data_IF_396406752332
#
_entry.id   IF_396406752332
#
_cell.length_a   1.000
_cell.length_b   1.000
_cell.length_c   1.000
_cell.angle_alpha   90.00
_cell.angle_beta   90.00
_cell.angle_gamma   90.00
#
_symmetry.space_group_name_H-M   'P 1'
#
loop_
_entity.id
_entity.type
_entity.pdbx_description
1 polymer ?
#
# COMPACT_ATOMS: atom_id res chain seq x y z
N UNK A 1 1.93 -12.61 20.33
CA UNK A 1 1.54 -10.96 19.49
C UNK A 1 1.24 -9.98 20.20
N UNK A 2 1.94 -9.49 21.09
CA UNK A 2 0.97 -8.49 21.70
C UNK A 2 1.00 -7.25 20.93
N UNK A 3 -0.42 -6.64 21.01
CA UNK A 3 -0.80 -5.59 20.87
C UNK A 3 -0.33 -4.61 21.63
N UNK A 4 1.08 -3.78 20.85
CA UNK A 4 0.99 -2.38 21.81
C UNK A 4 -0.36 -1.30 21.04
N UNK A 5 -0.88 -1.56 22.24
CA UNK A 5 -2.10 -0.36 22.42
C UNK A 5 -1.22 1.09 21.96
N UNK A 6 -1.62 1.57 21.01
CA UNK A 6 -1.09 2.79 21.20
C UNK A 6 -1.35 3.93 21.88
N UNK A 7 -0.60 4.16 23.09
CA UNK A 7 -0.88 5.30 23.95
C UNK A 7 -1.27 6.35 23.49
N UNK A 8 -1.89 7.42 23.46
CA UNK A 8 -2.86 8.47 22.93
C UNK A 8 -1.90 9.63 23.42
N UNK A 9 -0.76 10.32 23.18
CA UNK A 9 0.30 10.95 23.13
C UNK A 9 -0.71 12.39 23.74
N UNK A 10 -0.63 12.76 24.55
CA UNK A 10 -1.99 13.81 25.29
C UNK A 10 -1.31 15.01 24.14
N UNK A 11 -2.79 15.86 23.73
CA UNK A 11 -2.60 17.13 22.59
C UNK A 11 -1.31 17.95 23.11
N UNK A 12 -0.61 17.95 22.39
CA UNK A 12 0.54 19.08 22.31
C UNK A 12 -0.28 20.32 22.43
N UNK A 13 0.46 20.91 22.66
CA UNK A 13 -0.59 22.50 23.10
C UNK A 13 -0.07 23.39 21.93
N UNK A 14 -1.53 24.18 21.45
CA UNK A 14 -1.03 24.87 19.81
C UNK A 14 -0.34 26.00 20.08
N UNK A 15 0.97 25.97 19.61
CA UNK A 15 1.74 27.35 19.34
C UNK A 15 1.05 28.31 18.40
N UNK A 16 1.24 29.14 19.03
CA UNK A 16 0.78 30.77 17.84
C UNK A 16 2.07 31.23 16.94
N UNK A 17 1.86 31.16 15.44
CA UNK A 17 2.72 31.85 15.25
C UNK A 17 3.41 33.15 15.37
N UNK A 18 2.24 33.82 15.52
CA UNK A 18 2.27 35.49 15.87
C UNK A 18 1.66 35.64 17.37
N UNK A 19 2.34 36.14 18.11
CA UNK A 19 1.76 36.93 19.43
C UNK A 19 1.73 38.16 19.77
N UNK A 20 0.63 38.24 20.62
CA UNK A 20 -0.14 40.01 20.34
C UNK A 20 0.07 39.50 22.33
N UNK A 21 0.30 41.29 22.72
CA UNK A 21 0.40 41.27 24.17
C UNK A 21 -0.42 42.16 24.39
N UNK A 22 -0.78 41.98 25.30
CA UNK A 22 -1.95 43.40 26.24
C UNK A 22 -1.24 43.90 27.29
N UNK A 23 -1.19 45.07 27.67
CA UNK A 23 -0.72 45.66 28.30
C UNK A 23 -1.55 47.63 28.58
N UNK A 24 -2.69 47.48 29.67
CA UNK A 24 -2.93 48.39 29.88
C UNK A 24 -3.91 48.45 28.97
N UNK A 25 -4.25 49.26 28.20
CA UNK A 25 -4.81 49.39 27.25
C UNK A 25 -4.24 49.43 25.95
N UNK A 26 -3.32 49.25 25.49
CA UNK A 26 -2.02 49.18 24.77
C UNK A 26 -1.81 47.53 24.16
N UNK A 27 -2.27 47.37 22.83
CA UNK A 27 -2.02 45.87 21.99
C UNK A 27 -0.68 46.10 21.51
N UNK A 28 0.57 45.50 21.77
CA UNK A 28 1.62 44.87 21.41
C UNK A 28 1.71 43.62 20.42
N UNK A 29 2.07 43.72 19.47
CA UNK A 29 2.99 42.33 18.28
C UNK A 29 4.38 42.44 18.90
N UNK A 30 4.90 41.21 19.46
CA UNK A 30 6.01 41.05 19.99
C UNK A 30 7.21 41.65 18.62
N UNK A 31 6.85 41.42 17.55
CA UNK A 31 7.82 41.34 16.49
C UNK A 31 7.76 42.70 15.87
N UNK A 32 7.08 43.65 16.18
CA UNK A 32 6.87 44.65 15.31
C UNK A 32 7.24 46.58 16.57
N UNK A 33 8.06 47.16 15.82
CA UNK A 33 8.84 48.63 16.62
C UNK A 33 7.45 49.39 17.06
N UNK A 34 6.58 49.22 16.80
CA UNK A 34 4.81 50.63 17.17
C UNK A 34 3.97 50.20 17.55
N UNK A 35 4.00 50.70 18.81
CA UNK A 35 2.69 50.73 19.75
C UNK A 35 1.41 51.18 19.18
N UNK A 36 0.36 50.41 18.98
CA UNK A 36 -0.94 51.32 18.93
C UNK A 36 -1.91 51.28 20.25
N UNK A 37 -1.99 52.87 20.57
CA UNK A 37 -2.45 52.85 21.56
C UNK A 37 -4.15 52.74 21.42
N UNK A 38 -4.68 51.94 22.29
CA UNK A 38 -6.29 52.24 22.08
C UNK A 38 -6.63 53.12 22.84
N UNK A 39 -7.12 54.59 22.54
CA UNK A 39 -8.07 55.45 23.66
C UNK A 39 -9.06 54.77 24.19
N UNK A 40 -9.64 54.48 24.74
CA UNK A 40 -10.96 54.36 25.60
C UNK A 40 -10.85 54.30 27.13
N UNK A 41 -11.12 55.08 27.83
CA UNK A 41 -10.94 55.37 29.29
C UNK A 41 -11.73 54.77 30.36
N UNK A 42 -12.68 53.90 29.66
CA UNK A 42 -13.55 52.86 30.69
C UNK A 42 -13.21 51.72 31.34
N UNK A 43 -12.96 51.74 32.68
CA UNK A 43 -12.76 50.39 33.13
C UNK A 43 -11.98 49.35 33.30
N UNK A 44 -11.15 48.91 33.46
CA UNK A 44 -10.05 48.04 34.32
C UNK A 44 -10.44 46.48 33.15
N UNK A 45 -11.10 46.29 32.27
CA UNK A 45 -10.95 44.97 31.54
C UNK A 45 -11.60 45.61 29.85
N UNK A 46 -10.02 45.11 28.88
CA UNK A 46 -10.20 45.42 27.69
C UNK A 46 -11.74 44.22 26.91
N UNK A 47 -12.56 45.03 26.91
CA UNK A 47 -13.80 43.89 25.88
C UNK A 47 -12.84 43.13 25.07
N UNK A 48 -13.71 41.57 24.61
CA UNK A 48 -12.72 40.70 23.65
C UNK A 48 -13.11 41.76 22.03
N UNK A 49 -14.21 42.45 21.81
CA UNK A 49 -14.38 42.89 20.62
C UNK A 49 -13.19 44.01 20.58
N UNK A 50 -12.98 45.02 21.20
CA UNK A 50 -12.15 45.96 21.07
C UNK A 50 -10.47 45.48 21.16
N UNK A 51 -10.37 44.53 21.73
CA UNK A 51 -8.99 43.56 21.84
C UNK A 51 -9.09 43.09 20.33
N UNK A 52 -10.26 42.42 19.89
CA UNK A 52 -10.28 41.77 18.33
C UNK A 52 -10.29 42.72 17.59
N UNK A 53 -10.49 43.95 17.79
CA UNK A 53 -10.94 45.38 16.14
C UNK A 53 -9.06 45.62 16.48
N UNK A 54 -8.83 45.73 17.71
CA UNK A 54 -7.07 46.51 17.36
C UNK A 54 -6.20 45.81 16.90
N UNK A 55 -6.38 43.83 17.17
CA UNK A 55 -5.81 43.00 16.83
C UNK A 55 -5.79 43.02 14.70
N UNK A 56 -6.84 43.58 14.82
CA UNK A 56 -6.71 43.43 13.12
C UNK A 56 -6.34 45.12 12.62
N UNK A 57 -6.45 46.02 12.88
CA UNK A 57 -5.76 46.96 12.93
C UNK A 57 -4.24 46.83 12.92
N UNK A 58 -3.92 46.20 13.77
CA UNK A 58 -2.67 45.72 13.98
C UNK A 58 -1.95 44.68 12.67
N UNK A 59 -2.93 43.83 12.24
CA UNK A 59 -2.38 42.90 12.02
C UNK A 59 -3.11 42.92 10.64
N UNK A 60 -2.80 43.53 9.47
CA UNK A 60 -4.38 43.51 8.40
C UNK A 60 -4.24 42.78 7.22
N UNK A 61 -2.82 42.06 7.06
CA UNK A 61 -2.46 41.11 6.20
C UNK A 61 -2.69 39.78 6.99
N UNK A 62 -3.11 39.51 7.68
CA UNK A 62 -3.55 37.86 8.45
C UNK A 62 -4.71 37.74 8.54
N UNK A 63 -4.80 36.51 8.03
CA UNK A 63 -5.70 35.99 7.70
C UNK A 63 -6.01 34.72 8.82
N UNK A 64 -7.25 33.92 8.96
CA UNK A 64 -7.57 32.47 9.43
C UNK A 64 -6.65 31.47 9.15
N UNK A 65 -5.88 31.31 8.42
CA UNK A 65 -4.80 30.31 8.39
C UNK A 65 -3.61 30.53 9.44
N UNK A 66 -3.61 31.59 9.62
CA UNK A 66 -2.11 32.06 10.64
C UNK A 66 -2.99 31.87 11.93
N UNK A 67 -1.77 31.52 13.10
CA UNK A 67 -2.02 30.63 14.35
C UNK A 67 -2.25 31.71 15.36
N UNK A 68 -2.72 32.58 15.44
CA UNK A 68 -2.42 34.04 16.77
C UNK A 68 -2.28 33.14 18.44
N UNK A 69 -1.42 33.53 19.16
CA UNK A 69 -1.27 33.41 20.68
C UNK A 69 -1.30 35.11 21.20
N UNK A 70 -2.31 34.76 21.87
CA UNK A 70 -2.87 36.34 22.74
C UNK A 70 -2.26 35.87 24.68
N UNK A 71 -1.51 37.15 24.73
CA UNK A 71 -0.51 37.50 26.30
C UNK A 71 -1.75 38.63 26.75
N UNK A 72 -2.55 37.88 28.16
CA UNK A 72 -3.11 38.78 28.72
C UNK A 72 -2.70 39.02 30.00
N UNK A 73 -3.22 40.68 30.49
CA UNK A 73 -2.91 40.76 32.05
C UNK A 73 -2.85 39.66 33.17
N UNK A 74 -1.78 39.87 33.86
CA UNK A 74 -1.67 38.40 34.78
C UNK A 74 -2.87 38.47 35.47
N UNK A 75 -3.50 39.00 35.88
CA UNK A 75 -4.93 39.51 36.60
C UNK A 75 -6.23 38.84 36.11
N UNK A 76 -6.16 38.91 34.45
CA UNK A 76 -6.98 37.50 34.20
C UNK A 76 -6.83 36.39 34.57
N UNK A 77 -5.84 35.87 35.21
CA UNK A 77 -5.53 34.54 35.88
C UNK A 77 -5.66 34.15 37.07
N UNK A 78 -6.03 33.06 37.50
CA UNK A 78 -5.84 32.71 39.04
C UNK A 78 -4.79 31.61 38.95
N UNK A 79 -3.82 31.38 39.62
CA UNK A 79 -2.60 30.66 40.30
C UNK A 79 -3.02 30.15 41.70
N UNK A 80 -2.82 28.43 41.79
CA UNK A 80 -2.75 27.39 42.96
C UNK A 80 -1.78 26.84 42.34
N UNK A 81 -1.19 26.50 44.01
CA UNK A 81 -0.15 25.91 44.36
C UNK A 81 -0.82 24.66 44.90
N UNK A 82 0.75 24.14 44.02
CA UNK A 82 0.07 21.99 44.02
C UNK A 82 1.34 21.30 44.62
N UNK A 83 1.10 20.18 45.21
CA UNK A 83 2.30 19.39 45.60
C UNK A 83 1.69 18.11 45.41
N UNK A 84 2.15 17.72 44.10
CA UNK A 84 1.82 16.22 43.78
C UNK A 84 3.04 15.66 43.48
N UNK A 85 2.43 14.56 43.41
CA UNK A 85 3.44 13.06 43.07
C UNK A 85 4.30 13.19 41.65
N UNK A 86 5.50 12.93 41.27
CA UNK A 86 5.75 12.47 40.26
C UNK A 86 5.22 11.73 39.49
N UNK A 87 5.00 10.80 39.99
CA UNK A 87 4.24 9.37 40.03
C UNK A 87 2.81 9.82 38.63
N UNK A 88 2.31 10.71 38.63
CA UNK A 88 1.02 11.06 37.84
C UNK A 88 1.98 11.23 36.75
N UNK A 89 1.03 10.30 35.56
CA UNK A 89 1.13 10.22 33.91
C UNK A 89 0.54 11.57 33.94
N UNK A 90 1.03 12.05 32.99
CA UNK A 90 1.23 13.57 32.39
C UNK A 90 -0.50 14.20 31.29
N UNK A 91 -0.71 12.85 31.35
CA UNK A 91 -2.21 12.21 30.44
C UNK A 91 -2.75 12.32 31.77
N UNK A 92 -3.03 12.08 32.98
CA UNK A 92 -3.83 12.03 34.02
C UNK A 92 -3.97 13.38 35.24
N UNK A 93 -2.59 14.72 35.22
CA UNK A 93 -2.26 15.17 35.80
C UNK A 93 -3.55 16.18 35.82
N UNK A 94 -3.80 16.30 35.09
CA UNK A 94 -4.99 17.87 34.21
C UNK A 94 -6.85 17.05 34.72
N UNK A 95 -6.98 15.55 34.50
CA UNK A 95 -8.16 14.92 35.48
C UNK A 95 -7.88 14.93 37.30
N UNK A 96 -6.82 14.76 37.75
CA UNK A 96 -6.44 14.63 39.20
C UNK A 96 -6.10 16.40 39.75
N UNK A 97 -5.52 17.10 39.41
CA UNK A 97 -6.24 18.84 39.56
C UNK A 97 -7.60 19.07 39.73
N UNK A 98 -8.21 18.82 38.58
CA UNK A 98 -9.59 19.26 38.64
C UNK A 98 -10.86 18.45 39.51
N UNK A 99 -10.37 16.94 39.81
CA UNK A 99 -10.78 16.76 41.20
C UNK A 99 -10.55 17.28 42.49
N UNK A 100 -9.92 18.35 42.32
CA UNK A 100 -9.12 19.06 43.69
C UNK A 100 -9.61 20.34 43.77
N UNK A 101 -10.75 20.38 42.26
CA UNK A 101 -10.94 22.16 42.11
C UNK A 101 -11.62 22.75 43.44
N UNK A 102 -12.68 22.09 43.75
CA UNK A 102 -13.64 22.46 44.94
C UNK A 102 -12.88 23.10 46.08
N UNK A 103 -11.55 21.86 46.50
CA UNK A 103 -10.34 22.63 47.88
C UNK A 103 -9.97 23.72 47.50
N UNK A 104 -9.28 23.72 45.96
CA UNK A 104 -8.10 24.81 45.66
C UNK A 104 -9.52 26.38 45.15
N UNK A 105 -10.06 26.03 44.50
CA UNK A 105 -11.39 27.13 44.52
C UNK A 105 -12.46 27.13 44.88
N UNK A 106 -12.41 27.21 46.36
CA UNK A 106 -14.16 26.92 47.02
C UNK A 106 -15.39 28.25 46.37
N UNK A 107 -16.02 27.41 45.61
CA UNK A 107 -17.16 28.72 45.98
C UNK A 107 -17.42 29.31 44.25
N UNK A 108 -16.40 28.54 43.56
CA UNK A 108 -16.45 28.89 42.21
C UNK A 108 -17.38 27.86 41.24
N UNK A 109 -18.31 28.23 40.34
CA UNK A 109 -18.92 27.72 39.88
C UNK A 109 -19.09 27.52 38.22
N UNK A 110 -18.30 28.72 37.90
CA UNK A 110 -18.21 29.46 36.47
C UNK A 110 -17.08 27.76 35.79
N UNK A 111 -17.15 26.98 34.63
CA UNK A 111 -16.21 26.20 34.53
C UNK A 111 -15.35 26.93 33.99
N UNK A 112 -13.84 26.22 34.51
CA UNK A 112 -12.72 27.10 34.23
C UNK A 112 -11.68 26.42 33.05
N UNK A 113 -10.98 26.62 32.27
CA UNK A 113 -9.51 25.79 31.35
C UNK A 113 -8.37 25.79 32.63
N UNK A 114 -8.07 24.97 32.78
CA UNK A 114 -6.89 24.37 33.37
C UNK A 114 -5.36 24.47 32.65
N UNK A 115 -4.60 24.90 32.95
CA UNK A 115 -3.57 24.66 32.97
C UNK A 115 -1.72 24.39 34.10
N UNK A 116 -1.78 23.24 33.25
CA UNK A 116 -0.59 22.73 34.28
C UNK A 116 -0.21 21.77 34.25
N UNK A 117 1.43 21.44 34.31
CA UNK A 117 2.88 20.68 33.92
C UNK A 117 3.18 19.76 35.00
N UNK A 118 3.61 18.84 34.90
CA UNK A 118 3.88 18.09 36.10
C UNK A 118 5.61 18.36 36.71
N UNK A 119 5.70 18.41 37.95
CA UNK A 119 6.79 18.83 39.04
C UNK A 119 7.95 17.70 38.00
N UNK A 120 9.07 18.22 38.60
CA UNK A 120 10.08 17.96 38.19
C UNK A 120 10.97 16.83 39.37
N UNK A 121 10.70 17.04 40.77
CA UNK A 121 10.80 16.52 42.02
C UNK A 121 9.49 16.83 42.76
N UNK A 122 9.78 15.42 44.01
CA UNK A 122 8.80 15.32 44.25
C UNK A 122 8.39 16.63 45.58
N UNK A 123 9.44 16.82 45.95
CA UNK A 123 9.72 18.29 46.94
C UNK A 123 9.34 19.65 46.01
N UNK A 124 9.20 19.87 44.83
CA UNK A 124 8.82 21.44 44.07
C UNK A 124 7.13 20.87 44.30
N UNK A 125 7.04 22.72 44.20
CA UNK A 125 5.48 22.70 43.98
C UNK A 125 5.35 23.11 42.91
N UNK A 126 4.24 22.91 42.38
CA UNK A 126 3.86 23.24 40.56
C UNK A 126 2.60 24.14 40.67
N UNK A 127 2.17 25.03 39.89
CA UNK A 127 1.25 25.62 39.96
C UNK A 127 0.30 25.38 38.71
N UNK A 128 -0.78 25.55 39.27
CA UNK A 128 -2.03 25.50 38.41
C UNK A 128 -1.97 26.90 38.01
N UNK A 129 -2.58 26.77 36.09
CA UNK A 129 -3.60 27.99 36.32
C UNK A 129 -4.52 28.22 35.89
N UNK A 130 -5.35 28.97 36.31
CA UNK A 130 -6.83 28.98 35.78
C UNK A 130 -7.20 30.63 35.01
N UNK A 131 -8.22 30.16 34.34
CA UNK A 131 -8.83 31.40 33.54
C UNK A 131 -10.63 30.62 33.38
N UNK A 132 -11.29 31.66 33.59
CA UNK A 132 -12.81 31.38 32.98
C UNK A 132 -12.89 31.24 31.86
N UNK A 133 -13.52 29.88 31.11
CA UNK A 133 -13.98 29.50 30.55
C UNK A 133 -14.85 30.27 28.88
N UNK A 134 -15.74 31.13 29.86
CA UNK A 134 -16.49 31.97 29.30
C UNK A 134 -15.10 32.76 28.38
N UNK A 135 -14.11 33.69 29.27
CA UNK A 135 -13.45 34.77 28.80
C UNK A 135 -12.96 34.10 27.53
N UNK A 136 -12.04 32.88 27.57
CA UNK A 136 -11.36 32.14 26.68
C UNK A 136 -12.33 32.22 25.23
N UNK A 137 -13.93 32.22 25.28
CA UNK A 137 -14.67 32.24 24.18
C UNK A 137 -15.28 32.79 24.08
N UNK A 138 -15.03 34.06 24.72
CA UNK A 138 -15.46 35.71 24.23
C UNK A 138 -14.22 36.44 23.50
N UNK A 139 -12.97 35.91 23.42
CA UNK A 139 -12.00 36.10 23.23
C UNK A 139 -11.99 35.56 21.69
N UNK A 140 -11.79 34.02 21.98
CA UNK A 140 -12.04 33.32 20.19
C UNK A 140 -13.05 34.08 19.19
N UNK A 141 -14.09 34.21 20.04
CA UNK A 141 -15.36 34.11 18.84
C UNK A 141 -15.36 36.25 18.65
N UNK A 142 -14.67 36.55 19.58
CA UNK A 142 -14.24 38.26 18.60
C UNK A 142 -13.11 38.37 18.13
N UNK A 143 -11.73 37.94 17.96
CA UNK A 143 -11.12 37.39 17.04
C UNK A 143 -11.60 36.96 15.45
N UNK A 144 -12.38 35.72 15.63
CA UNK A 144 -13.14 34.93 14.71
C UNK A 144 -14.07 35.73 13.70
N UNK A 145 -14.29 36.70 14.88
CA UNK A 145 -15.56 37.85 13.54
C UNK A 145 -14.87 38.57 13.04
N UNK A 146 -13.47 39.36 13.45
CA UNK A 146 -12.68 40.03 12.44
C UNK A 146 -11.83 39.28 11.87
N UNK A 147 -12.34 37.82 11.17
CA UNK A 147 -10.88 37.48 10.39
C UNK A 147 -9.76 36.44 11.27
N UNK A 148 -9.11 36.82 12.14
CA UNK A 148 -8.38 35.98 12.99
C UNK A 148 -8.57 35.07 13.59
N UNK A 149 -7.59 34.07 13.76
CA UNK A 149 -7.65 32.28 14.44
C UNK A 149 -6.86 32.88 15.64
N UNK A 150 -7.37 33.61 17.12
CA UNK A 150 -7.07 33.09 18.13
C UNK A 150 -6.75 31.40 18.46
N UNK A 151 -5.64 31.34 18.93
CA UNK A 151 -5.64 29.51 19.37
C UNK A 151 -5.05 28.89 20.74
N UNK A 152 -4.15 30.67 21.25
CA UNK A 152 -3.68 30.10 22.65
C UNK A 152 -3.72 31.28 22.80
N UNK A 153 -4.06 31.56 24.62
CA UNK A 153 -4.19 32.51 25.70
C UNK A 153 -2.92 31.83 26.69
N UNK A 154 -2.42 33.33 27.34
CA UNK A 154 -1.06 32.94 28.13
C UNK A 154 -1.20 34.56 28.68
N UNK A 155 -0.95 34.05 30.10
CA UNK A 155 -0.18 35.21 31.00
C UNK A 155 1.12 35.37 30.42
N UNK A 156 0.85 36.71 30.35
CA UNK A 156 1.76 38.01 29.85
C UNK A 156 3.17 37.34 30.38
N UNK A 157 3.27 37.26 31.91
CA UNK A 157 4.71 37.23 32.61
C UNK A 157 5.60 36.09 31.52
N UNK A 158 4.57 34.92 31.38
CA UNK A 158 5.49 33.85 31.06
C UNK A 158 6.27 34.22 29.37
N UNK A 159 5.91 35.61 28.82
CA UNK A 159 6.83 35.73 27.81
C UNK A 159 8.02 35.94 28.03
N UNK A 160 8.44 36.68 28.88
CA UNK A 160 9.86 36.89 29.50
C UNK A 160 10.96 35.74 29.86
N UNK A 161 9.91 34.35 29.88
CA UNK A 161 10.84 33.39 29.98
C UNK A 161 11.85 33.03 29.06
N UNK A 162 13.18 32.64 29.22
CA UNK A 162 14.16 33.49 28.55
C UNK A 162 13.82 31.56 27.28
N UNK A 163 14.43 31.77 26.45
CA UNK A 163 14.72 30.36 25.31
C UNK A 163 15.61 29.10 25.74
N UNK A 164 16.52 29.55 26.39
CA UNK A 164 17.79 28.96 26.75
C UNK A 164 17.61 29.05 28.48
N UNK A 165 16.42 28.11 28.90
CA UNK A 165 16.64 27.64 29.98
C UNK A 165 17.03 26.37 30.66
N UNK A 166 17.69 25.65 29.41
CA UNK A 166 17.75 24.11 29.46
C UNK A 166 20.01 24.18 29.47
N UNK A 167 20.45 23.95 30.09
CA UNK A 167 21.66 24.03 30.22
C UNK A 167 22.11 22.38 29.38
N UNK A 168 22.95 21.81 28.66
CA UNK A 168 23.42 21.10 27.96
C UNK A 168 24.52 20.85 29.56
N UNK A 169 24.05 19.57 30.51
CA UNK A 169 25.04 19.06 31.42
C UNK A 169 26.17 18.61 30.65
N UNK A 170 27.55 18.01 31.51
CA UNK A 170 28.43 17.44 31.15
C UNK A 170 28.09 15.70 30.65
N UNK A 171 26.99 15.23 30.26
CA UNK A 171 26.34 14.72 29.92
C UNK A 171 25.41 14.11 29.06
N UNK A 172 24.94 14.00 27.98
CA UNK A 172 24.34 13.95 26.95
C UNK A 172 22.95 13.85 27.46
N UNK A 173 22.29 13.15 28.47
CA UNK A 173 21.36 12.55 29.25
C UNK A 173 20.53 13.97 30.26
N UNK A 174 21.58 14.83 31.02
CA UNK A 174 21.28 15.42 32.09
C UNK A 174 21.10 17.03 31.91
N UNK A 175 19.96 17.66 31.92
CA UNK A 175 20.09 19.02 31.33
C UNK A 175 19.87 19.75 32.83
N UNK A 176 20.39 20.42 33.07
CA UNK A 176 20.52 21.30 34.51
C UNK A 176 19.24 22.31 34.21
N UNK A 177 18.24 22.90 35.13
CA UNK A 177 17.44 23.72 34.38
C UNK A 177 17.74 25.34 35.16
N UNK A 178 17.90 26.07 34.37
CA UNK A 178 17.87 27.77 34.62
C UNK A 178 17.04 27.99 35.49
N UNK A 179 16.98 28.20 36.88
CA UNK A 179 15.94 29.35 37.40
C UNK A 179 15.74 30.55 36.88
N UNK A 180 14.70 31.70 36.39
CA UNK A 180 14.40 32.38 35.79
C UNK A 180 13.10 33.26 37.01
N UNK A 181 13.69 34.18 37.33
CA UNK A 181 12.62 34.62 38.43
C UNK A 181 12.07 36.27 37.52
N UNK A 182 11.02 36.50 37.43
CA UNK A 182 10.41 37.02 36.14
C UNK A 182 9.33 38.30 37.25
N UNK A 183 9.66 39.42 37.14
CA UNK A 183 8.88 40.37 37.05
C UNK A 183 8.05 40.97 36.77
N UNK A 184 6.44 41.26 36.58
CA UNK A 184 5.66 42.15 36.04
C UNK A 184 4.96 43.07 36.53
N UNK A 185 5.05 44.29 36.04
CA UNK A 185 4.09 45.13 36.82
C UNK A 185 2.86 45.91 35.70
N UNK A 186 1.54 46.04 36.17
CA UNK A 186 0.99 46.65 35.51
C UNK A 186 0.91 47.93 36.08
N UNK A 187 -0.17 48.96 36.11
CA UNK A 187 -0.62 50.07 36.50
C UNK A 187 -1.45 49.54 37.61
N UNK A 188 -2.18 48.82 38.16
CA UNK A 188 -2.68 48.27 39.70
C UNK A 188 -2.76 47.34 40.03
N UNK A 189 -1.45 46.21 39.35
CA UNK A 189 -0.86 44.75 40.48
C UNK A 189 0.06 44.72 39.60
N UNK A 190 1.31 43.90 40.84
CA UNK A 190 2.51 42.92 40.51
C UNK A 190 2.09 41.27 40.63
N UNK A 191 2.89 41.03 39.43
CA UNK A 191 3.13 39.75 39.52
C UNK A 191 4.63 39.55 39.64
N UNK A 192 5.40 38.39 40.43
CA UNK A 192 6.45 37.53 40.49
C UNK A 192 6.31 36.23 40.20
N UNK A 193 6.52 35.45 39.49
CA UNK A 193 6.72 34.37 39.22
C UNK A 193 8.72 33.45 39.01
N UNK A 194 8.58 32.68 39.19
CA UNK A 194 9.89 31.64 39.17
C UNK A 194 9.68 30.88 38.25
N UNK A 195 10.03 30.41 37.47
CA UNK A 195 10.54 29.07 36.24
C UNK A 195 11.25 28.32 36.16
N UNK A 196 11.15 27.30 36.33
CA UNK A 196 12.46 26.28 36.21
C UNK A 196 12.40 25.04 35.46
N UNK A 197 13.41 25.26 34.10
CA UNK A 197 13.52 24.07 33.30
C UNK A 197 12.33 24.15 32.51
N UNK A 198 11.18 23.45 32.90
CA UNK A 198 10.00 23.50 31.90
C UNK A 198 8.78 23.82 32.83
N UNK A 199 8.18 24.30 33.98
CA UNK A 199 7.60 24.31 34.74
C UNK A 199 7.49 25.38 35.65
N UNK A 200 6.64 26.33 35.99
CA UNK A 200 6.41 27.33 36.83
C UNK A 200 6.48 26.76 38.43
N UNK A 201 7.08 27.51 39.17
CA UNK A 201 7.33 26.82 40.56
C UNK A 201 6.42 27.80 41.63
N UNK A 202 6.83 29.07 41.23
CA UNK A 202 6.09 30.45 42.14
C UNK A 202 5.53 31.01 41.61
N UNK A 203 4.33 31.48 41.76
CA UNK A 203 3.10 32.59 41.24
C UNK A 203 2.60 33.52 41.93
N UNK A 204 3.39 34.61 42.65
CA UNK A 204 3.01 35.71 43.48
C UNK A 204 2.04 36.87 42.49
N UNK A 205 1.14 36.42 42.85
CA UNK A 205 0.18 38.28 42.18
C UNK A 205 -0.30 38.97 43.17
N UNK A 206 -0.14 40.17 43.24
CA UNK A 206 -0.70 41.09 44.61
C UNK A 206 -1.42 42.46 43.69
N UNK A 207 -2.11 43.27 44.30
CA UNK A 207 -2.63 44.74 44.33
C UNK A 207 -1.48 45.63 44.29
N UNK A 208 -1.24 46.64 44.11
CA UNK A 208 -0.25 47.85 44.18
C UNK A 208 -0.88 48.12 45.66
N UNK A 209 -2.36 48.23 45.70
CA UNK A 209 -3.20 49.09 46.80
C UNK A 209 -2.30 48.52 48.05
N UNK A 210 -1.91 47.16 48.18
CA UNK A 210 -1.49 46.40 49.56
C UNK A 210 0.03 46.72 49.95
N UNK A 211 0.39 47.36 48.82
CA UNK A 211 1.90 47.51 48.90
C UNK A 211 1.44 49.61 49.77
N UNK A 212 0.78 49.88 49.96
CA UNK A 212 0.82 51.01 50.62
C UNK A 212 0.92 50.78 52.10
N UNK A 213 0.70 49.38 52.61
CA UNK A 213 0.82 48.66 54.08
C UNK A 213 1.95 48.46 54.23
N UNK A 214 2.93 49.01 55.07
CA UNK A 214 4.73 49.01 55.02
C UNK A 214 4.63 47.28 55.00
N UNK A 215 3.96 46.44 55.79
CA UNK A 215 4.08 45.01 56.09
C UNK A 215 3.91 44.49 54.99
N UNK A 216 3.32 44.52 54.16
CA UNK A 216 3.23 44.10 52.79
C UNK A 216 4.63 44.73 51.86
N UNK A 217 4.60 45.37 52.16
CA UNK A 217 5.90 46.12 51.12
C UNK A 217 7.13 45.36 51.65
N UNK A 218 7.22 45.89 53.20
CA UNK A 218 8.72 45.02 53.76
C UNK A 218 8.68 43.34 53.33
N UNK A 219 7.42 42.57 53.07
CA UNK A 219 7.62 40.96 52.52
C UNK A 219 8.05 41.18 51.13
N UNK A 220 7.20 42.07 50.38
CA UNK A 220 7.75 42.19 48.70
C UNK A 220 9.09 42.48 48.65
N UNK A 221 9.36 43.62 49.64
CA UNK A 221 10.90 43.94 49.23
C UNK A 221 11.52 42.54 49.31
N UNK A 222 11.71 41.99 50.71
CA UNK A 222 12.20 40.83 51.06
C UNK A 222 12.01 39.55 50.38
N UNK A 223 11.21 39.19 49.41
CA UNK A 223 10.80 38.56 48.43
C UNK A 223 12.22 38.69 47.04
N UNK A 224 11.63 40.13 46.80
CA UNK A 224 12.74 40.24 45.59
C UNK A 224 14.23 40.90 46.27
N UNK A 225 14.62 40.49 47.31
CA UNK A 225 15.37 40.77 47.61
C UNK A 225 17.09 40.27 46.91
N UNK A 226 17.26 39.01 46.25
CA UNK A 226 17.42 38.47 44.91
C UNK A 226 17.90 39.54 43.71
N UNK A 227 18.91 38.72 43.83
CA UNK A 227 19.41 40.20 42.29
C UNK A 227 19.58 39.86 41.13
N UNK A 228 18.74 38.76 40.33
CA UNK A 228 18.41 38.18 39.49
C UNK A 228 17.00 38.50 38.33
N UNK A 229 16.48 39.38 39.24
CA UNK A 229 14.78 39.42 38.32
C UNK A 229 14.64 40.35 36.73
N UNK A 230 14.08 39.34 36.18
CA UNK A 230 13.92 39.59 34.55
C UNK A 230 12.52 41.00 34.63
N UNK A 231 12.84 41.81 35.16
CA UNK A 231 11.87 43.14 35.03
C UNK A 231 10.95 43.51 33.84
N UNK A 232 9.95 43.70 34.10
CA UNK A 232 8.70 43.83 32.51
C UNK A 232 7.80 45.64 33.67
N UNK A 233 8.38 46.35 33.30
CA UNK A 233 7.56 47.29 33.76
C UNK A 233 6.84 48.33 32.98
N UNK A 234 7.62 48.71 32.11
CA UNK A 234 7.35 50.01 30.61
C UNK A 234 6.85 48.53 30.06
N UNK A 235 6.32 49.64 29.03
CA UNK A 235 5.73 49.59 27.97
C UNK A 235 6.64 48.65 26.50
N UNK A 236 7.68 49.64 26.65
CA UNK A 236 9.20 49.09 25.99
C UNK A 236 9.71 47.98 26.23
N UNK A 237 9.70 47.32 27.72
CA UNK A 237 9.52 46.20 27.78
C UNK A 237 9.45 44.64 27.16
N UNK A 238 7.89 44.99 26.99
CA UNK A 238 7.43 44.29 26.25
C UNK A 238 7.80 44.15 24.52
N UNK A 239 8.24 45.57 24.03
CA UNK A 239 8.55 45.31 22.80
C UNK A 239 10.25 44.86 22.20
N UNK A 240 9.95 44.35 21.06
CA UNK A 240 10.90 43.29 20.38
C UNK A 240 11.28 42.09 21.27
N UNK A 241 10.33 41.66 21.74
CA UNK A 241 10.59 40.11 22.83
C UNK A 241 10.94 39.15 21.56
N UNK A 242 11.50 38.10 21.80
CA UNK A 242 11.91 37.27 20.91
C UNK A 242 10.86 35.98 21.64
N UNK A 243 10.19 35.11 20.52
CA UNK A 243 9.00 34.69 19.86
C UNK A 243 9.45 33.94 21.40
N UNK A 244 8.24 33.51 21.84
CA UNK A 244 7.71 32.39 23.11
C UNK A 244 8.46 31.32 22.79
N UNK A 245 9.29 30.71 24.37
CA UNK A 245 9.94 29.42 24.51
C UNK A 245 8.65 28.52 24.14
N UNK A 246 9.10 27.32 23.78
CA UNK A 246 7.83 25.99 23.37
C UNK A 246 7.50 25.53 24.41
N UNK A 247 8.31 25.30 25.81
CA UNK A 247 7.81 24.91 27.17
C UNK A 247 7.13 26.14 28.02
N UNK A 248 6.94 27.51 27.43
CA UNK A 248 5.89 28.43 27.68
C UNK A 248 4.23 27.83 27.42
N UNK A 249 4.40 27.18 26.29
CA UNK A 249 2.81 26.98 25.99
C UNK A 249 2.20 26.17 26.57
N UNK A 250 2.94 25.05 27.38
CA UNK A 250 2.40 24.26 28.27
C UNK A 250 1.82 24.26 29.50
N UNK A 251 2.07 25.85 29.84
CA UNK A 251 0.60 27.00 30.49
C UNK A 251 -0.34 27.74 29.35
N UNK A 252 -0.33 27.59 28.21
CA UNK A 252 -1.38 28.42 27.36
C UNK A 252 -2.87 27.69 27.57
N UNK A 253 -3.55 28.28 27.86
CA UNK A 253 -5.24 28.04 27.33
C UNK A 253 -5.26 28.25 25.93
N UNK A 254 -6.56 26.89 25.79
CA UNK A 254 -7.31 26.80 24.40
C UNK A 254 -8.43 26.82 24.42
N UNK A 255 -8.88 27.85 23.75
CA UNK A 255 -10.50 27.93 23.60
C UNK A 255 -11.15 26.77 22.84
N UNK A 256 -12.26 26.44 23.60
CA UNK A 256 -13.28 24.84 23.02
C UNK A 256 -13.37 25.27 21.13
N UNK A 257 -13.55 26.63 21.06
CA UNK A 257 -13.93 27.18 19.75
C UNK A 257 -12.61 26.49 18.73
N UNK A 258 -11.46 26.70 18.35
CA UNK A 258 -10.29 26.08 18.34
C UNK A 258 -10.33 24.32 18.07
N UNK A 259 -10.49 23.86 19.42
CA UNK A 259 -11.10 22.46 19.39
C UNK A 259 -11.46 22.27 18.40
N UNK A 260 -12.83 22.31 18.40
CA UNK A 260 -14.09 22.27 17.31
C UNK A 260 -13.34 22.35 16.00
N UNK A 261 -12.86 23.36 15.76
CA UNK A 261 -12.30 23.88 14.24
C UNK A 261 -10.87 22.74 13.89
N UNK A 262 -10.56 22.54 14.81
CA UNK A 262 -9.33 21.41 15.01
C UNK A 262 -9.58 20.00 14.27
N UNK A 263 -10.90 19.83 14.92
CA UNK A 263 -11.53 18.58 14.80
C UNK A 263 -12.07 18.35 13.47
N UNK A 264 -13.14 19.78 13.04
CA UNK A 264 -13.93 19.56 11.67
C UNK A 264 -12.73 19.37 10.86
N UNK A 265 -11.18 20.40 10.68
CA UNK A 265 -10.62 19.89 10.00
C UNK A 265 -10.13 18.83 9.66
N UNK A 266 -9.59 18.36 10.75
CA UNK A 266 -9.17 16.80 10.82
C UNK A 266 -10.13 15.91 10.03
N UNK A 267 -11.24 15.81 10.53
CA UNK A 267 -12.13 15.00 9.81
C UNK A 267 -12.28 15.50 8.55
N UNK A 268 -12.48 16.36 7.92
CA UNK A 268 -12.59 16.49 6.63
C UNK A 268 -11.11 16.44 6.00
N UNK A 269 -9.98 15.88 6.11
CA UNK A 269 -8.64 15.39 5.90
C UNK A 269 -8.96 13.74 5.51
N UNK A 270 -9.46 13.35 6.64
CA UNK A 270 -9.41 11.99 7.05
C UNK A 270 -10.72 11.52 5.95
N UNK A 271 -11.80 12.04 5.82
CA UNK A 271 -12.59 12.24 4.70
C UNK A 271 -12.17 12.02 3.19
N UNK A 272 -11.41 13.09 3.06
CA UNK A 272 -10.57 13.03 1.31
C UNK A 272 -10.07 11.79 1.47
N UNK A 273 -9.23 11.36 2.36
CA UNK A 273 -8.47 9.91 2.61
C UNK A 273 -9.38 8.80 2.25
N UNK A 274 -10.23 8.69 3.02
CA UNK A 274 -11.40 7.70 3.02
C UNK A 274 -11.60 7.63 1.47
N UNK A 275 -12.16 8.74 0.69
CA UNK A 275 -13.05 9.22 -0.45
C UNK A 275 -11.78 8.66 -1.60
N UNK A 276 -10.17 8.73 -1.13
CA UNK A 276 -9.02 8.11 -2.13
C UNK A 276 -8.88 6.95 -1.65
N UNK A 277 -9.03 6.26 -0.92
CA UNK A 277 -8.72 4.71 -0.70
C UNK A 277 -9.89 4.01 -1.23
N UNK A 278 -11.13 4.38 -0.97
CA UNK A 278 -12.18 3.57 -1.93
C UNK A 278 -11.91 3.75 -3.44
N UNK A 279 -11.91 4.99 -4.19
CA UNK A 279 -11.73 5.36 -5.17
C UNK A 279 -10.46 3.99 -5.72
N UNK A 280 -9.18 4.15 -5.27
CA UNK A 280 -8.58 3.51 -5.77
C UNK A 280 -8.80 1.74 -5.65
N UNK A 281 -9.75 1.29 -4.76
CA UNK A 281 -9.96 0.40 -4.08
C UNK A 281 -10.83 0.04 -5.66
N UNK A 282 -11.98 0.66 -5.50
CA UNK A 282 -12.92 0.41 -7.49
C UNK A 282 -12.04 0.46 -8.42
N UNK A 283 -10.48 1.17 -8.75
CA UNK A 283 -9.69 1.14 -9.88
C UNK A 283 -9.59 -0.10 -9.99
N UNK A 284 -8.71 -0.68 -7.94
CA UNK A 284 -7.94 -1.76 -8.63
C UNK A 284 -9.00 -3.31 -8.81
N UNK A 285 -10.41 -3.08 -8.57
CA UNK A 285 -11.45 -4.08 -8.83
C UNK A 285 -11.83 -4.03 -10.54
N UNK A 286 -11.98 -2.66 -10.95
CA UNK A 286 -12.12 -2.42 -12.48
C UNK A 286 -11.02 -3.59 -12.83
N UNK A 287 -9.25 -2.67 -12.74
CA UNK A 287 -8.52 -3.49 -13.51
C UNK A 287 -8.21 -4.84 -13.34
N UNK A 288 -8.98 -5.16 -11.89
CA UNK A 288 -9.00 -6.95 -11.65
C UNK A 288 -9.93 -7.26 -13.08
N UNK A 289 -11.54 -6.55 -13.35
CA UNK A 289 -11.90 -7.03 -14.58
C UNK A 289 -11.48 -7.18 -15.44
N UNK A 290 -11.16 -5.97 -16.20
CA UNK A 290 -10.10 -5.60 -17.45
C UNK A 290 -9.35 -6.77 -17.62
N UNK A 291 -8.80 -7.34 -16.45
CA UNK A 291 -7.46 -8.19 -16.79
C UNK A 291 -8.44 -9.66 -17.07
N UNK A 292 -9.37 -9.90 -16.39
CA UNK A 292 -10.10 -11.30 -16.39
C UNK A 292 -11.17 -11.67 -17.69
N UNK A 293 -11.13 -10.64 -18.41
CA UNK A 293 -11.77 -10.28 -19.71
C UNK A 293 -10.88 -10.99 -20.97
N UNK A 294 -9.66 -9.79 -20.47
CA UNK A 294 -8.50 -9.79 -21.31
C UNK A 294 -7.94 -11.21 -21.47
N UNK A 295 -7.88 -12.47 -20.32
CA UNK A 295 -7.00 -13.20 -20.19
C UNK A 295 -8.62 -14.65 -20.75
N UNK A 296 -9.74 -13.80 -20.66
CA UNK A 296 -10.85 -15.14 -21.66
C UNK A 296 -10.40 -15.20 -22.77
N UNK A 297 -10.16 -13.84 -23.38
CA UNK A 297 -9.87 -14.32 -24.86
C UNK A 297 -9.04 -14.31 -25.60
N UNK A 298 -7.84 -14.24 -24.85
CA UNK A 298 -6.27 -14.79 -24.93
C UNK A 298 -6.51 -16.32 -24.95
N UNK A 299 -7.34 -17.32 -23.69
CA UNK A 299 -7.49 -18.58 -24.11
C UNK A 299 -8.55 -18.64 -25.42
N UNK A 300 -9.43 -17.72 -25.17
CA UNK A 300 -10.40 -18.36 -26.74
C UNK A 300 -9.29 -18.28 -28.04
N UNK A 301 -8.20 -17.25 -28.26
CA UNK A 301 -7.46 -16.91 -29.45
C UNK A 301 -6.51 -18.24 -29.53
N UNK A 302 -5.61 -18.97 -28.05
CA UNK A 302 -5.30 -20.00 -28.04
C UNK A 302 -5.98 -21.48 -28.65
N UNK A 303 -7.38 -21.61 -27.96
CA UNK A 303 -8.11 -22.41 -28.47
C UNK A 303 -8.61 -22.50 -30.16
N UNK A 304 -8.53 -21.17 -30.62
CA UNK A 304 -8.98 -21.04 -32.20
C UNK A 304 -7.57 -21.25 -32.86
N UNK A 305 -6.48 -21.31 -32.53
CA UNK A 305 -4.83 -21.43 -33.17
C UNK A 305 -5.03 -22.73 -32.73
N UNK A 306 -5.32 -23.81 -31.74
CA UNK A 306 -4.87 -25.11 -31.85
C UNK A 306 -6.27 -25.73 -32.81
N UNK A 307 -6.79 -25.35 -32.65
CA UNK A 307 -8.14 -26.03 -33.82
C UNK A 307 -7.79 -25.91 -35.09
N UNK A 308 -7.09 -24.69 -35.71
CA UNK A 308 -6.99 -24.43 -37.08
C UNK A 308 -5.42 -25.40 -37.38
N UNK A 309 -4.69 -25.84 -36.38
CA UNK A 309 -3.25 -26.98 -36.37
C UNK A 309 -4.01 -28.25 -36.23
N UNK A 310 -5.10 -28.89 -35.54
CA UNK A 310 -5.73 -29.74 -35.66
C UNK A 310 -6.16 -30.03 -36.96
N UNK A 311 -6.91 -29.21 -37.64
CA UNK A 311 -7.63 -29.07 -39.09
C UNK A 311 -6.85 -29.28 -39.96
N UNK A 312 -5.60 -29.14 -39.87
CA UNK A 312 -3.79 -29.04 -40.98
C UNK A 312 -3.75 -30.11 -40.82
N UNK A 313 -3.08 -30.72 -39.50
CA UNK A 313 -3.07 -32.34 -39.19
C UNK A 313 -4.24 -33.33 -39.82
N UNK A 314 -5.33 -32.94 -39.74
CA UNK A 314 -6.54 -34.19 -40.41
C UNK A 314 -6.21 -34.30 -41.82
N UNK A 315 -6.13 -32.98 -42.33
CA UNK A 315 -5.91 -33.09 -44.22
C UNK A 315 -4.54 -33.61 -44.62
N UNK A 316 -3.51 -33.43 -43.83
CA UNK A 316 -1.97 -34.38 -44.12
C UNK A 316 -2.25 -36.06 -43.84
N UNK A 317 -3.36 -35.85 -42.75
CA UNK A 317 -3.46 -37.87 -42.96
C UNK A 317 -4.56 -38.35 -43.73
N UNK A 318 -5.21 -37.69 -43.93
CA UNK A 318 -6.26 -37.98 -45.51
C UNK A 318 -5.39 -37.64 -46.86
N UNK A 319 -4.97 -36.89 -46.83
CA UNK A 319 -3.28 -37.12 -48.13
C UNK A 319 -2.33 -38.45 -47.94
N UNK A 320 -2.15 -38.75 -46.98
CA UNK A 320 -0.95 -39.94 -46.56
C UNK A 320 -2.44 -41.12 -47.55
N UNK A 321 -3.22 -41.16 -46.78
CA UNK A 321 -4.12 -42.19 -46.85
C UNK A 321 -4.21 -42.47 -48.49
N UNK A 322 -4.76 -41.40 -48.97
CA UNK A 322 -4.89 -41.47 -50.69
C UNK A 322 -3.78 -41.57 -51.08
N UNK A 323 -2.67 -41.08 -50.81
CA UNK A 323 -0.83 -41.50 -51.30
C UNK A 323 -0.42 -43.00 -51.24
N UNK A 324 -0.92 -43.55 -50.27
CA UNK A 324 -1.09 -45.07 -49.54
C UNK A 324 -2.10 -45.73 -50.84
N UNK A 325 -3.30 -45.44 -50.86
CA UNK A 325 -4.29 -46.19 -51.86
C UNK A 325 -3.72 -45.90 -53.48
N UNK A 326 -2.74 -44.87 -53.84
CA UNK A 326 -2.63 -44.78 -55.12
C UNK A 326 -1.84 -45.73 -55.26
N UNK A 327 -0.32 -46.39 -54.25
CA UNK A 327 0.64 -46.85 -54.42
C UNK A 327 0.19 -48.30 -54.52
N UNK A 328 -0.93 -48.46 -53.60
CA UNK A 328 -0.96 -49.88 -53.35
C UNK A 328 -0.71 -50.92 -54.64
N UNK A 329 -1.52 -50.66 -55.73
CA UNK A 329 -1.33 -51.55 -56.62
C UNK A 329 -0.21 -51.75 -56.98
N UNK A 330 0.75 -50.48 -57.49
CA UNK A 330 1.85 -50.92 -57.67
C UNK A 330 2.59 -51.86 -56.69
N UNK A 331 2.63 -51.58 -55.06
CA UNK A 331 3.33 -52.02 -54.58
C UNK A 331 2.94 -53.64 -53.85
N UNK A 332 1.88 -53.85 -54.57
CA UNK A 332 1.07 -55.51 -54.30
C UNK A 332 0.84 -56.22 -55.37
N UNK A 333 1.76 -55.93 -56.82
CA UNK A 333 1.70 -56.73 -57.96
C UNK A 333 2.42 -58.33 -57.92
N UNK A 334 1.35 -59.31 -57.83
CA UNK A 334 2.23 -60.72 -58.09
C UNK A 334 3.29 -60.85 -58.82
N UNK A 335 4.82 -61.10 -58.11
CA UNK A 335 6.00 -61.39 -59.11
C UNK A 335 6.00 -62.59 -59.47
N UNK A 336 5.87 -63.09 -60.70
CA UNK A 336 6.90 -64.46 -61.01
C UNK A 336 7.94 -64.47 -61.21
N UNK A 337 8.64 -65.26 -60.60
CA UNK A 337 10.32 -65.32 -60.12
C UNK A 337 10.69 -66.15 -61.54
N UNK A 338 10.24 -66.31 -62.68
CA UNK A 338 10.71 -66.82 -63.63
C UNK A 338 12.34 -67.51 -63.78
N UNK A 339 13.23 -66.90 -63.05
CA UNK A 339 14.32 -67.80 -62.52
C UNK A 339 14.61 -68.70 -61.64
N UNK A 340 13.54 -68.22 -60.67
CA UNK A 340 13.67 -69.22 -59.13
C UNK A 340 12.42 -70.80 -59.74
N UNK A 341 11.67 -70.55 -60.75
CA UNK A 341 10.39 -71.57 -61.54
C UNK A 341 11.28 -72.38 -62.37
N UNK A 342 12.07 -71.69 -63.23
CA UNK A 342 13.28 -72.56 -64.01
C UNK A 342 14.58 -73.48 -63.31
N UNK A 343 15.21 -72.92 -61.48
CA UNK A 343 15.75 -73.80 -61.42
C UNK A 343 15.16 -74.48 -60.84
N UNK A 344 13.79 -74.63 -60.23
CA UNK A 344 13.19 -75.70 -59.46
C UNK A 344 12.84 -76.81 -60.63
N UNK A 345 12.62 -76.41 -61.80
CA UNK A 345 12.38 -77.21 -62.65
C UNK A 345 13.51 -78.00 -63.33
N UNK A 346 14.85 -77.22 -63.28
CA UNK A 346 16.08 -78.34 -63.50
C UNK A 346 16.34 -79.08 -62.84
N UNK A 347 16.31 -79.06 -61.18
CA UNK A 347 15.97 -79.89 -60.03
C UNK A 347 15.80 -81.30 -60.35
N UNK A 348 13.93 -80.97 -60.98
CA UNK A 348 13.52 -81.63 -60.71
C UNK A 348 13.20 -82.63 -62.04
N UNK A 349 14.25 -82.03 -63.41
CA UNK A 349 14.00 -82.88 -64.30
C UNK A 349 14.97 -84.09 -64.15
N UNK A 350 14.19 -85.43 -64.42
CA UNK A 350 15.73 -86.71 -64.65
C UNK A 350 16.62 -86.39 -65.25
N UNK A 351 17.81 -86.30 -65.60
CA UNK A 351 19.07 -86.42 -66.05
C UNK A 351 18.97 -87.57 -67.96
N UNK A 352 17.56 -88.17 -67.35
CA UNK A 352 17.57 -89.06 -69.07
C UNK A 352 16.20 -88.45 -69.80
N UNK A 353 15.71 -87.31 -69.56
CA UNK A 353 14.37 -86.36 -69.86
C UNK A 353 14.95 -84.67 -71.08
N UNK A 354 14.50 -84.73 -71.95
CA UNK A 354 14.84 -83.60 -73.00
C UNK A 354 13.56 -82.62 -73.10
N UNK A 355 13.81 -81.43 -72.44
CA UNK A 355 12.95 -80.22 -72.98
C UNK A 355 13.01 -79.77 -74.40
N UNK A 356 12.06 -79.38 -75.04
CA UNK A 356 11.55 -78.39 -76.68
C UNK A 356 11.10 -77.11 -76.28
N UNK A 357 10.57 -77.75 -75.73
CA UNK A 357 9.57 -75.94 -75.27
C UNK A 357 8.74 -75.59 -73.90
N UNK A 358 9.30 -74.68 -73.44
CA UNK A 358 8.82 -74.00 -72.04
C UNK A 358 8.07 -72.67 -72.73
N UNK A 359 6.99 -72.65 -72.06
CA UNK A 359 6.05 -71.40 -72.22
C UNK A 359 5.77 -70.67 -70.74
N UNK A 360 5.36 -69.82 -70.39
CA UNK A 360 4.81 -69.38 -68.97
C UNK A 360 3.57 -68.03 -70.07
N UNK A 361 2.55 -68.31 -69.41
CA UNK A 361 1.50 -67.20 -70.15
C UNK A 361 0.99 -67.35 -68.73
N UNK A 362 0.75 -66.10 -68.36
CA UNK A 362 -0.53 -65.98 -67.17
C UNK A 362 -0.51 -66.71 -65.79
N UNK A 363 0.84 -67.48 -65.35
CA UNK A 363 0.84 -68.02 -64.06
C UNK A 363 0.37 -69.84 -64.63
N UNK A 364 0.28 -69.91 -65.87
CA UNK A 364 0.48 -71.31 -66.30
C UNK A 364 1.76 -71.59 -67.24
N UNK A 365 2.11 -72.33 -66.88
CA UNK A 365 3.13 -73.19 -67.32
C UNK A 365 3.00 -74.36 -68.05
N UNK A 366 3.63 -73.97 -70.02
CA UNK A 366 3.56 -75.55 -70.16
C UNK A 366 4.69 -76.05 -70.52
N UNK A 367 5.18 -77.13 -70.85
CA UNK A 367 6.72 -77.85 -70.92
C UNK A 367 5.79 -79.01 -71.88
N UNK A 368 6.80 -79.16 -72.69
CA UNK A 368 6.91 -80.07 -73.79
C UNK A 368 8.79 -80.99 -73.93
N UNK A 369 8.54 -82.14 -74.38
CA UNK A 369 9.89 -82.78 -74.34
C UNK A 369 9.95 -84.10 -74.38
N UNK A 370 10.89 -84.97 -74.36
CA UNK A 370 10.75 -86.27 -74.19
C UNK A 370 11.50 -86.60 -73.09
N UNK A 371 10.71 -88.29 -72.65
CA UNK A 371 11.10 -88.50 -71.49
C UNK A 371 11.12 -90.15 -71.50
N UNK A 372 12.05 -90.95 -70.86
CA UNK A 372 11.74 -92.50 -70.90
C UNK A 372 10.53 -92.88 -70.03
N UNK A 373 10.32 -92.12 -68.74
CA UNK A 373 8.97 -92.28 -68.23
C UNK A 373 8.27 -90.89 -67.97
N UNK A 374 7.36 -90.41 -68.49
CA UNK A 374 6.60 -89.75 -68.36
C UNK A 374 5.56 -89.35 -67.74
N UNK A 375 4.72 -90.68 -67.11
CA UNK A 375 3.96 -90.61 -65.68
C UNK A 375 4.96 -90.38 -64.55
N UNK A 376 6.08 -90.87 -64.22
CA UNK A 376 7.28 -90.43 -63.26
C UNK A 376 7.42 -88.95 -62.78
N UNK A 377 7.64 -88.30 -64.65
CA UNK A 377 7.80 -87.08 -64.17
C UNK A 377 6.05 -85.66 -63.77
N UNK A 378 5.61 -86.66 -64.50
CA UNK A 378 3.79 -85.95 -63.46
C UNK A 378 3.73 -85.74 -62.10
N UNK A 379 3.84 -87.20 -61.46
CA UNK A 379 4.18 -87.46 -59.91
C UNK A 379 5.32 -86.76 -59.30
N UNK A 380 5.95 -86.55 -59.78
CA UNK A 380 7.38 -85.70 -59.08
C UNK A 380 6.79 -84.07 -58.81
N UNK A 381 6.25 -83.10 -60.53
CA UNK A 381 5.85 -82.38 -60.59
C UNK A 381 4.87 -82.15 -59.55
N UNK A 382 4.19 -83.04 -59.32
CA UNK A 382 2.77 -82.93 -58.25
C UNK A 382 3.05 -82.70 -57.27
N UNK A 383 3.99 -83.53 -56.88
CA UNK A 383 4.55 -83.50 -54.93
C UNK A 383 5.35 -82.28 -54.86
N UNK A 384 5.74 -81.43 -55.56
CA UNK A 384 6.11 -80.08 -55.21
C UNK A 384 4.78 -79.01 -54.88
N UNK A 385 5.16 -78.27 -54.18
CA UNK A 385 4.07 -77.27 -53.34
C UNK A 385 4.07 -75.81 -54.03
N UNK A 386 5.48 -76.06 -54.95
CA UNK A 386 5.58 -74.34 -55.84
C UNK A 386 4.48 -74.79 -56.85
N UNK A 387 3.71 -76.00 -57.45
CA UNK A 387 3.18 -75.98 -58.45
C UNK A 387 1.38 -76.52 -58.14
N UNK A 388 0.51 -76.39 -58.79
CA UNK A 388 -1.09 -76.74 -58.69
C UNK A 388 -1.37 -77.09 -60.47
N UNK A 389 -2.50 -77.60 -59.62
CA UNK A 389 -2.90 -78.25 -61.58
C UNK A 389 -2.25 -78.89 -62.28
N UNK A 390 -1.11 -79.90 -62.09
CA UNK A 390 -0.60 -80.55 -62.71
C UNK A 390 -1.07 -81.49 -63.45
N UNK A 391 -1.23 -81.60 -64.50
CA UNK A 391 -2.12 -82.66 -66.13
C UNK A 391 -1.39 -82.54 -66.99
N UNK A 392 -1.49 -83.66 -67.48
CA UNK A 392 -0.48 -83.90 -69.39
C UNK A 392 -1.70 -82.81 -70.11
N UNK A 393 -1.15 -82.11 -71.07
CA UNK A 393 -2.16 -81.44 -71.93
C UNK A 393 -2.09 -81.86 -73.06
N UNK A 394 -1.05 -82.57 -73.12
CA UNK A 394 -1.31 -83.96 -74.81
C UNK A 394 -1.07 -85.11 -74.68
N UNK A 395 -1.52 -86.17 -75.16
CA UNK A 395 -1.50 -87.51 -74.69
C UNK A 395 0.14 -87.77 -75.16
N UNK A 396 0.58 -88.89 -74.69
CA UNK A 396 1.92 -89.52 -74.73
C UNK A 396 1.90 -90.05 -75.97
N UNK A 397 3.22 -89.93 -76.65
CA UNK A 397 3.10 -90.81 -77.96
C UNK A 397 4.99 -91.88 -78.01
N UNK A 398 4.84 -93.02 -78.18
CA UNK A 398 5.66 -93.47 -78.27
C UNK A 398 7.05 -93.08 -79.89
N UNK A 399 8.08 -92.29 -79.18
CA UNK A 399 8.83 -92.12 -80.38
C UNK A 399 10.13 -92.25 -80.03
N UNK A 400 10.94 -93.09 -80.70
CA UNK A 400 12.14 -93.56 -81.38
C UNK A 400 12.79 -94.25 -79.65
N UNK A 401 12.02 -95.01 -78.85
CA UNK A 401 12.02 -95.65 -77.53
C UNK A 401 11.91 -94.39 -76.14
N UNK A 402 11.58 -93.62 -76.56
CA UNK A 402 11.00 -92.39 -75.32
C UNK A 402 9.32 -92.41 -75.52
N UNK A 403 8.97 -91.40 -74.95
CA UNK A 403 7.62 -91.17 -74.70
C UNK A 403 7.55 -89.43 -74.83
N UNK A 404 6.95 -89.21 -76.07
CA UNK A 404 6.75 -87.91 -76.27
C UNK A 404 5.85 -86.86 -74.90
N UNK A 405 5.73 -86.12 -74.26
CA UNK A 405 4.83 -85.54 -73.46
C UNK A 405 5.05 -84.46 -73.25
N UNK A 406 3.37 -83.53 -73.05
CA UNK A 406 3.04 -82.46 -73.14
C UNK A 406 2.78 -82.04 -71.64
N UNK A 407 2.80 -81.57 -70.87
CA UNK A 407 2.42 -81.30 -69.28
C UNK A 407 2.09 -80.00 -68.97
N UNK A 408 1.25 -79.26 -68.45
CA UNK A 408 0.23 -78.32 -67.37
C UNK A 408 0.36 -78.05 -66.09
N UNK A 409 0.82 -76.66 -65.84
CA UNK A 409 0.88 -76.63 -64.89
C UNK A 409 0.65 -75.48 -64.11
N UNK A 410 0.16 -74.83 -62.97
CA UNK A 410 0.00 -73.45 -62.42
C UNK A 410 0.85 -73.05 -61.49
N UNK A 411 1.10 -71.91 -61.29
CA UNK A 411 2.31 -71.33 -59.62
C UNK A 411 1.36 -71.24 -59.01
N UNK A 412 1.90 -71.95 -57.78
CA UNK A 412 0.91 -71.74 -56.72
C UNK A 412 1.16 -70.34 -55.84
N UNK A 413 -0.04 -69.57 -55.94
CA UNK A 413 0.35 -67.79 -55.51
C UNK A 413 0.21 -67.09 -56.43
N UNK A 414 -0.01 -67.20 -57.79
CA UNK A 414 -0.36 -66.56 -58.73
C UNK A 414 -1.30 -66.42 -59.23
N UNK A 415 -2.45 -65.42 -58.46
CA UNK A 415 -3.85 -64.62 -58.99
C UNK A 415 -3.55 -64.12 -59.85
N UNK A 416 -3.47 -63.92 -61.54
CA UNK A 416 -3.64 -62.50 -61.63
C UNK A 416 -5.16 -61.86 -61.79
N UNK A 417 -6.05 -62.73 -62.09
CA UNK A 417 -7.50 -62.23 -62.05
C UNK A 417 -8.28 -61.87 -60.65
N UNK A 418 -7.64 -62.49 -59.78
CA UNK A 418 -7.91 -61.78 -58.67
C UNK A 418 -7.26 -60.55 -58.10
N UNK A 419 -6.23 -60.66 -58.43
CA UNK A 419 -5.69 -59.17 -58.35
C UNK A 419 -5.84 -58.50 -59.51
N UNK A 420 -6.36 -58.22 -59.96
CA UNK A 420 -7.32 -57.12 -61.17
C UNK A 420 -8.59 -56.77 -60.72
N UNK A 421 -9.33 -58.09 -60.12
CA UNK A 421 -10.52 -57.51 -59.36
C UNK A 421 -10.40 -56.69 -57.92
N UNK A 422 -9.18 -57.14 -57.33
CA UNK A 422 -8.83 -56.24 -56.22
C UNK A 422 -8.98 -55.13 -56.13
N UNK A 423 -7.78 -54.57 -57.41
CA UNK A 423 -7.12 -53.22 -57.51
C UNK A 423 -8.18 -52.19 -58.79
N UNK A 424 -8.21 -53.20 -60.20
CA UNK A 424 -8.94 -52.27 -60.92
C UNK A 424 -10.47 -52.33 -61.38
N UNK A 425 -11.03 -53.48 -60.34
CA UNK A 425 -12.39 -53.87 -60.95
C UNK A 425 -13.66 -52.28 -60.95
N UNK A 426 -13.96 -52.16 -62.24
CA UNK A 426 -14.56 -51.05 -63.00
C UNK A 426 -16.42 -51.29 -62.54
N UNK A 427 -16.31 -51.95 -61.89
CA UNK A 427 -17.93 -51.82 -61.42
C UNK A 427 -18.59 -51.67 -59.70
N UNK A 428 -17.34 -50.85 -59.35
CA UNK A 428 -17.53 -50.08 -58.07
C UNK A 428 -17.19 -48.52 -58.10
N UNK A 429 -17.87 -48.06 -59.33
CA UNK A 429 -18.07 -46.19 -59.45
C UNK A 429 -19.48 -46.31 -58.64
#
# INVERSE_FOLDING_TARGET
MKFKLFKSRPPRPLVGELCLIVQGTTLLYADQQSPITHNDDSTSHCLATELAAAARRLLPNVNKRHRLALALPNSEFVATSLHLPTSIAQENLRNAVSLQLPTLLPGITEPLLLAVQPAHSNQEATIALWIPMRRAEELFNAFEKVGLFLVSILPRALLAVPQKNLIKGHSRKVKEAIVSKIYDEDEATITCCEWSGTTLQRWLHLPKIDCELPEFKSQLEQFLADIEWIRKTELNDWQNLAKPAANVYGYAFTPRGVLLRVAKARRRKNWWLTVIAILLLVVCLLAGLVYAIRYERRLEGRLAALKNRTLDVSKLQKEVVEIEEMIAPVKKFPQQNVIAILDTLNKLIPKDTWLSSFRIETGNIDIEGYSPNSAKLLELLTTEKTFTEVSFSRPTRPERGQESFGIRFKLAGFDLPSYWSEHFDTERR
#
